data_IF_959106769562
#
_entry.id   IF_959106769562
#
_cell.length_a   1.000
_cell.length_b   1.000
_cell.length_c   1.000
_cell.angle_alpha   90.00
_cell.angle_beta   90.00
_cell.angle_gamma   90.00
#
_symmetry.space_group_name_H-M   'P 1'
#
loop_
_entity.id
_entity.type
_entity.pdbx_description
1 polymer ?
#
# COMPACT_ATOMS: atom_id res chain seq x y z
N UNK A 1 2.44 -43.46 -2.44
CA UNK A 1 3.32 -42.92 -1.74
C UNK A 1 2.45 -42.83 -0.05
N UNK A 2 3.74 -43.56 0.49
CA UNK A 2 2.72 -43.41 2.03
C UNK A 2 3.58 -42.89 2.94
N UNK A 3 2.78 -41.67 2.98
CA UNK A 3 3.46 -40.43 3.98
C UNK A 3 3.08 -41.06 5.88
N UNK A 4 4.17 -41.06 6.03
CA UNK A 4 4.03 -41.44 7.53
C UNK A 4 3.69 -40.33 8.33
N UNK A 5 3.50 -39.20 8.05
CA UNK A 5 3.19 -38.23 8.55
C UNK A 5 2.67 -36.99 8.05
N UNK A 6 1.83 -36.34 8.13
CA UNK A 6 1.04 -35.33 7.63
C UNK A 6 1.68 -33.94 7.24
N UNK A 7 2.18 -33.72 6.05
CA UNK A 7 3.05 -32.78 5.24
C UNK A 7 1.78 -31.84 4.73
N UNK A 8 2.79 -30.16 5.19
CA UNK A 8 1.76 -29.48 5.49
C UNK A 8 1.98 -28.68 3.79
N UNK A 9 2.51 -29.54 2.61
CA UNK A 9 2.55 -28.61 1.68
C UNK A 9 2.81 -29.85 0.52
N UNK A 10 1.67 -29.00 -0.34
CA UNK A 10 2.47 -30.30 -1.88
C UNK A 10 2.97 -29.56 -2.72
N UNK A 11 4.03 -30.46 -3.31
CA UNK A 11 4.74 -30.08 -4.35
C UNK A 11 3.39 -29.95 -5.89
N UNK A 12 2.85 -28.57 -6.22
CA UNK A 12 2.34 -28.26 -6.94
C UNK A 12 2.96 -28.49 -8.83
N UNK A 13 2.78 -29.88 -9.18
CA UNK A 13 3.91 -29.67 -10.74
C UNK A 13 2.69 -29.56 -11.56
N UNK A 14 2.86 -29.08 -12.98
CA UNK A 14 1.89 -29.47 -14.32
C UNK A 14 1.50 -30.70 -14.40
N UNK A 15 0.21 -31.54 -14.12
CA UNK A 15 -0.02 -32.93 -14.87
C UNK A 15 0.44 -32.89 -16.25
N UNK A 16 0.93 -33.75 -16.39
CA UNK A 16 1.63 -34.68 -17.52
C UNK A 16 0.64 -35.36 -18.62
N UNK A 17 0.65 -35.64 -20.04
CA UNK A 17 -0.61 -35.99 -20.24
C UNK A 17 -1.24 -37.50 -19.85
N UNK A 18 0.03 -38.09 -19.72
CA UNK A 18 -0.88 -39.79 -19.23
C UNK A 18 -0.83 -39.35 -17.68
N UNK A 19 -1.12 -38.83 -17.26
CA UNK A 19 -1.24 -38.89 -15.71
C UNK A 19 -3.00 -38.46 -15.72
N UNK A 20 -3.58 -37.29 -16.91
CA UNK A 20 -5.12 -37.69 -17.33
C UNK A 20 -6.09 -38.71 -16.92
N UNK A 21 -5.07 -39.59 -17.63
CA UNK A 21 -6.35 -41.21 -17.20
C UNK A 21 -6.19 -41.98 -15.76
N UNK A 22 -4.93 -41.73 -15.22
CA UNK A 22 -4.68 -42.29 -13.47
C UNK A 22 -4.92 -40.87 -12.77
N UNK A 23 -6.11 -41.23 -12.01
CA UNK A 23 -6.27 -39.56 -10.93
C UNK A 23 -5.60 -40.50 -9.84
N UNK A 24 -4.26 -39.78 -9.26
CA UNK A 24 -3.92 -40.00 -7.43
C UNK A 24 -5.02 -39.48 -6.55
N UNK A 25 -5.96 -40.03 -6.22
CA UNK A 25 -6.97 -39.74 -4.77
C UNK A 25 -6.08 -39.73 -3.36
N UNK A 26 -5.54 -38.54 -3.35
CA UNK A 26 -5.18 -38.35 -1.93
C UNK A 26 -6.41 -38.05 -0.84
N UNK A 27 -5.76 -38.70 0.09
CA UNK A 27 -6.94 -38.59 1.31
C UNK A 27 -5.98 -37.57 1.86
N UNK A 28 -6.78 -35.92 2.41
CA UNK A 28 -6.53 -34.73 3.15
C UNK A 28 -6.31 -34.76 4.60
N UNK A 29 -7.12 -36.16 4.92
CA UNK A 29 -7.15 -36.60 6.63
C UNK A 29 -6.17 -37.54 6.77
N UNK A 30 -5.41 -37.25 8.05
CA UNK A 30 -4.18 -38.50 8.39
C UNK A 30 -5.43 -38.78 9.90
N UNK A 31 -5.41 -40.06 9.91
CA UNK A 31 -5.57 -40.56 11.25
C UNK A 31 -4.81 -40.93 12.85
N UNK A 32 -3.54 -39.83 12.46
CA UNK A 32 -2.81 -39.89 13.59
C UNK A 32 -3.01 -38.03 14.02
N UNK A 33 -3.29 -38.25 15.33
CA UNK A 33 -3.26 -37.06 16.55
C UNK A 33 -2.96 -35.90 15.95
N UNK A 34 -2.96 -34.47 15.46
CA UNK A 34 -3.01 -33.34 15.61
C UNK A 34 -1.35 -32.64 16.65
N UNK A 35 -0.04 -32.68 16.20
CA UNK A 35 0.38 -32.44 17.21
C UNK A 35 0.99 -31.30 17.00
N UNK A 36 1.29 -30.17 17.25
CA UNK A 36 1.70 -28.65 16.64
C UNK A 36 3.17 -28.53 16.64
N UNK A 37 3.25 -28.91 18.09
CA UNK A 37 5.31 -29.22 18.73
C UNK A 37 6.40 -30.00 18.16
N UNK A 38 6.22 -31.00 17.29
CA UNK A 38 6.47 -32.14 16.84
C UNK A 38 7.40 -31.48 16.39
N UNK A 39 9.06 -32.10 17.18
CA UNK A 39 10.02 -31.19 16.55
C UNK A 39 10.73 -31.79 15.35
N UNK A 40 10.55 -33.26 15.15
CA UNK A 40 10.36 -33.91 13.50
C UNK A 40 10.17 -33.36 12.56
N UNK A 41 8.68 -33.14 12.76
CA UNK A 41 7.55 -32.45 11.90
C UNK A 41 8.34 -31.33 11.29
N UNK A 42 8.52 -30.60 12.35
CA UNK A 42 9.29 -29.58 12.22
C UNK A 42 10.48 -29.42 11.14
N UNK A 43 11.31 -29.99 11.77
CA UNK A 43 12.73 -30.59 10.85
C UNK A 43 12.21 -30.92 9.36
N UNK A 44 11.57 -32.06 9.35
CA UNK A 44 11.63 -32.51 7.74
C UNK A 44 10.92 -31.26 7.10
N UNK A 45 9.76 -30.10 7.93
CA UNK A 45 9.32 -29.00 7.10
C UNK A 45 10.13 -28.07 6.41
N UNK A 46 11.30 -28.08 6.99
CA UNK A 46 12.65 -27.08 6.90
C UNK A 46 13.37 -27.79 6.08
N UNK A 47 13.75 -28.99 6.35
CA UNK A 47 14.37 -29.67 5.15
C UNK A 47 13.76 -29.77 3.75
N UNK A 48 12.17 -30.10 3.95
CA UNK A 48 11.73 -30.01 1.84
C UNK A 48 11.39 -28.54 1.51
N UNK A 49 11.53 -27.38 2.29
CA UNK A 49 11.60 -26.19 1.80
C UNK A 49 12.94 -25.41 1.47
N UNK A 50 14.30 -26.34 1.84
CA UNK A 50 15.72 -25.96 1.58
C UNK A 50 15.92 -26.60 -0.07
N UNK A 51 14.87 -27.93 0.24
CA UNK A 51 15.36 -28.59 -1.21
C UNK A 51 14.45 -27.89 -2.49
N UNK A 52 13.33 -27.24 -2.30
CA UNK A 52 12.33 -26.28 -3.04
C UNK A 52 13.19 -25.28 -3.57
N UNK A 53 13.64 -25.01 -2.59
CA UNK A 53 14.62 -23.50 -2.59
C UNK A 53 15.75 -23.17 -3.73
N UNK A 54 16.36 -25.01 -3.60
CA UNK A 54 17.50 -25.55 -4.34
C UNK A 54 17.10 -25.71 -5.70
N UNK A 55 15.87 -26.01 -6.43
CA UNK A 55 15.92 -25.64 -8.08
C UNK A 55 16.05 -24.22 -8.34
N UNK A 56 15.39 -23.29 -7.54
CA UNK A 56 15.80 -22.16 -7.70
C UNK A 56 17.16 -21.39 -7.87
N UNK A 57 18.03 -21.64 -7.05
CA UNK A 57 19.45 -21.93 -6.97
C UNK A 57 20.58 -21.75 -8.26
N UNK A 58 19.70 -22.12 -9.88
CA UNK A 58 19.98 -22.40 -10.97
C UNK A 58 20.33 -20.66 -11.41
N UNK A 59 19.49 -19.56 -10.96
CA UNK A 59 19.75 -18.82 -11.09
C UNK A 59 20.95 -17.88 -9.83
N UNK A 60 21.61 -18.01 -10.33
CA UNK A 60 23.29 -17.31 -9.26
C UNK A 60 22.78 -16.05 -9.02
N UNK A 61 22.57 -15.64 -7.97
CA UNK A 61 22.45 -14.24 -7.77
C UNK A 61 24.34 -14.60 -6.55
N UNK A 62 24.68 -13.37 -7.24
CA UNK A 62 26.44 -13.67 -6.83
C UNK A 62 25.92 -12.35 -5.30
N UNK A 63 26.64 -13.02 -4.46
CA UNK A 63 26.85 -12.52 -3.34
C UNK A 63 27.79 -11.83 -3.43
N UNK A 64 27.47 -10.24 -3.45
CA UNK A 64 28.89 -9.49 -3.38
C UNK A 64 29.68 -9.00 -2.03
N UNK A 65 30.36 -9.96 -1.68
CA UNK A 65 31.11 -9.83 -0.28
C UNK A 65 31.77 -8.40 -0.22
N UNK A 66 31.10 -7.68 0.24
CA UNK A 66 31.98 -6.12 0.47
C UNK A 66 33.28 -6.10 1.32
N UNK A 67 34.71 -6.40 0.47
CA UNK A 67 35.81 -6.15 1.17
C UNK A 67 36.54 -5.18 0.39
N UNK A 68 36.48 -4.17 1.04
CA UNK A 68 36.81 -2.92 0.25
C UNK A 68 37.54 -2.20 2.18
N UNK A 69 38.57 -1.85 2.13
CA UNK A 69 39.10 -1.54 3.37
C UNK A 69 39.13 0.01 3.56
N UNK A 70 38.88 0.83 2.74
CA UNK A 70 39.17 2.34 2.17
C UNK A 70 37.60 3.36 2.29
N UNK A 71 37.05 2.84 3.15
CA UNK A 71 35.74 4.06 4.33
C UNK A 71 36.42 4.45 5.06
N UNK A 72 36.74 5.82 4.69
CA UNK A 72 36.90 6.78 5.52
C UNK A 72 36.27 6.77 6.61
N UNK A 73 35.99 7.00 7.77
CA UNK A 73 35.05 7.22 9.14
C UNK A 73 34.65 8.11 9.00
N UNK A 74 33.19 8.67 8.43
CA UNK A 74 32.52 10.01 8.46
C UNK A 74 31.94 10.28 10.13
N UNK A 75 32.63 11.14 10.80
CA UNK A 75 32.26 11.35 11.87
C UNK A 75 30.85 11.05 12.11
N UNK A 76 30.91 10.52 13.76
CA UNK A 76 29.53 10.52 13.94
C UNK A 76 28.21 11.93 14.29
N UNK A 77 29.01 12.79 13.96
CA UNK A 77 28.35 14.28 14.56
C UNK A 77 27.64 14.28 13.60
N UNK A 78 27.34 13.70 12.46
CA UNK A 78 26.37 14.49 11.31
C UNK A 78 24.94 14.27 10.98
N UNK A 79 24.97 13.17 12.17
CA UNK A 79 23.54 12.71 11.91
C UNK A 79 22.56 12.71 13.28
N UNK A 80 21.50 14.03 13.27
CA UNK A 80 20.64 13.93 13.78
C UNK A 80 19.10 15.13 13.03
N UNK A 81 19.21 14.54 11.95
CA UNK A 81 17.84 15.48 11.23
C UNK A 81 16.89 15.11 11.10
N UNK A 82 16.42 13.58 10.89
CA UNK A 82 15.98 12.65 9.99
C UNK A 82 14.69 12.43 10.51
N UNK A 83 14.83 12.49 12.29
CA UNK A 83 13.29 11.75 12.98
C UNK A 83 13.24 12.99 14.18
N UNK A 84 12.12 14.10 14.01
CA UNK A 84 11.27 14.48 15.05
C UNK A 84 11.25 14.97 16.34
N UNK A 85 12.75 15.84 16.35
CA UNK A 85 12.67 16.88 17.32
C UNK A 85 12.17 18.06 16.59
N UNK A 86 11.09 19.25 17.40
CA UNK A 86 10.63 20.42 17.50
C UNK A 86 11.99 21.19 17.19
N UNK A 87 12.02 21.87 15.96
CA UNK A 87 13.15 22.73 15.38
C UNK A 87 11.97 23.98 16.01
N UNK A 88 12.95 24.73 16.96
CA UNK A 88 12.21 26.14 17.28
C UNK A 88 12.72 27.27 16.53
N UNK A 89 12.60 27.12 14.95
CA UNK A 89 13.17 27.85 14.13
C UNK A 89 12.24 28.95 14.17
N UNK A 90 13.43 30.46 15.13
CA UNK A 90 12.42 31.88 14.86
C UNK A 90 12.50 32.44 13.27
N UNK A 91 11.14 32.33 13.29
CA UNK A 91 10.73 33.19 11.85
C UNK A 91 10.80 34.18 11.62
N UNK A 92 12.10 34.73 11.02
CA UNK A 92 12.53 35.97 11.25
C UNK A 92 11.54 37.07 10.15
N UNK A 93 11.21 36.14 9.22
CA UNK A 93 10.18 36.85 7.92
C UNK A 93 10.49 35.44 7.08
N UNK A 94 8.80 35.18 6.34
CA UNK A 94 8.50 34.51 4.94
C UNK A 94 9.32 35.86 3.81
N UNK A 95 9.92 35.36 3.27
CA UNK A 95 10.33 36.11 1.75
C UNK A 95 9.62 34.98 0.73
N UNK A 96 8.40 35.56 0.29
CA UNK A 96 8.38 34.73 -1.01
C UNK A 96 9.43 35.02 -2.34
N UNK A 97 10.52 34.31 -2.21
CA UNK A 97 11.18 33.95 -3.07
C UNK A 97 10.72 33.29 -4.45
N UNK A 98 10.03 34.27 -5.72
CA UNK A 98 9.49 33.16 -6.60
C UNK A 98 10.10 31.79 -6.93
N UNK A 99 8.84 30.29 -7.18
CA UNK A 99 9.26 29.31 -7.19
C UNK A 99 11.25 28.80 -7.76
N UNK A 100 11.59 28.39 -6.88
CA UNK A 100 12.76 28.06 -7.45
C UNK A 100 12.95 26.84 -8.11
N UNK A 101 12.79 26.38 -9.25
CA UNK A 101 12.87 25.09 -9.63
C UNK A 101 14.50 24.41 -9.25
N UNK A 102 14.42 23.57 -8.79
CA UNK A 102 15.51 23.01 -8.63
C UNK A 102 16.04 22.27 -9.58
N UNK A 103 15.36 22.06 -10.94
CA UNK A 103 15.51 21.74 -11.78
C UNK A 103 15.17 22.56 -12.88
N UNK A 104 16.57 22.81 -13.50
CA UNK A 104 16.30 23.73 -14.75
C UNK A 104 15.46 23.59 -16.26
N UNK A 105 14.63 23.97 -16.87
CA UNK A 105 13.94 23.64 -17.42
C UNK A 105 15.21 23.33 -18.84
N UNK A 106 16.10 23.64 -19.47
CA UNK A 106 17.03 23.19 -20.11
C UNK A 106 17.54 21.45 -19.66
N UNK A 107 17.23 21.09 -18.39
CA UNK A 107 17.41 19.84 -18.24
C UNK A 107 16.14 18.65 -18.62
N UNK A 108 15.03 19.37 -18.29
CA UNK A 108 13.74 18.88 -18.55
C UNK A 108 13.38 18.78 -19.87
N UNK A 109 13.70 19.64 -20.73
CA UNK A 109 14.06 19.69 -22.48
C UNK A 109 14.98 18.42 -23.04
N UNK A 110 15.78 18.24 -22.60
CA UNK A 110 17.20 17.55 -23.02
C UNK A 110 16.89 15.87 -22.41
N UNK A 111 16.06 15.54 -21.21
CA UNK A 111 15.49 14.51 -20.74
C UNK A 111 14.35 14.03 -21.48
N UNK A 112 13.46 15.06 -21.73
CA UNK A 112 11.92 14.55 -21.84
C UNK A 112 12.21 14.61 -23.34
N UNK A 113 12.94 15.67 -24.39
CA UNK A 113 12.93 15.84 -25.59
C UNK A 113 11.81 16.48 -26.05
N UNK A 114 12.06 17.54 -25.54
CA UNK A 114 10.59 18.52 -25.64
C UNK A 114 11.49 19.98 -25.79
N UNK A 115 11.10 20.73 -26.57
CA UNK A 115 11.12 22.06 -27.09
C UNK A 115 11.47 22.92 -25.37
N UNK A 116 12.09 23.94 -25.53
CA UNK A 116 12.60 24.81 -24.31
C UNK A 116 11.34 25.63 -23.52
N UNK A 117 10.72 25.87 -24.31
CA UNK A 117 9.23 26.75 -24.38
C UNK A 117 8.34 25.54 -23.78
N UNK A 118 7.89 24.68 -24.00
CA UNK A 118 7.22 23.24 -23.46
C UNK A 118 7.76 23.04 -21.99
N UNK A 119 8.91 22.89 -22.09
CA UNK A 119 9.66 22.48 -20.51
C UNK A 119 9.50 23.77 -19.36
N UNK A 120 9.56 24.99 -20.13
CA UNK A 120 9.04 26.48 -19.05
C UNK A 120 7.47 25.96 -18.85
N UNK A 121 6.66 25.46 -19.89
CA UNK A 121 5.44 25.80 -19.33
C UNK A 121 4.66 24.69 -18.34
N UNK A 122 5.72 23.48 -18.83
CA UNK A 122 5.34 22.24 -17.46
C UNK A 122 5.68 22.07 -16.57
N UNK A 123 7.14 22.98 -16.07
CA UNK A 123 7.64 23.54 -14.72
C UNK A 123 6.62 24.20 -13.75
N UNK A 124 5.77 25.54 -14.98
CA UNK A 124 4.93 26.40 -14.61
C UNK A 124 3.41 25.97 -13.56
N UNK A 125 3.22 24.82 -14.83
CA UNK A 125 1.78 24.18 -14.16
C UNK A 125 2.44 22.75 -12.82
N UNK A 126 3.45 22.37 -13.02
CA UNK A 126 3.49 21.48 -11.73
C UNK A 126 4.74 21.44 -10.76
N UNK A 127 3.97 21.52 -9.92
CA UNK A 127 4.51 21.91 -8.48
C UNK A 127 5.80 20.95 -7.84
N UNK A 128 6.67 21.33 -8.16
CA UNK A 128 7.68 20.59 -7.14
C UNK A 128 7.87 20.68 -5.50
N UNK A 129 6.63 19.46 -4.89
CA UNK A 129 7.11 20.04 -3.76
C UNK A 129 8.37 18.93 -3.33
N UNK A 130 8.27 18.15 -3.35
CA UNK A 130 9.47 17.32 -3.30
C UNK A 130 10.42 16.36 -4.24
N UNK A 131 11.30 16.43 -4.71
CA UNK A 131 12.34 16.07 -5.13
C UNK A 131 12.97 14.19 -4.41
N UNK A 132 12.50 13.27 -5.45
CA UNK A 132 12.84 12.11 -4.76
C UNK A 132 14.34 11.96 -4.99
N UNK A 133 15.47 11.77 -3.98
CA UNK A 133 16.81 11.05 -4.44
C UNK A 133 17.37 10.01 -4.67
N UNK A 134 17.64 9.77 -5.68
CA UNK A 134 17.80 8.47 -6.30
C UNK A 134 19.30 8.34 -6.21
N UNK A 135 20.08 9.07 -5.59
CA UNK A 135 21.36 8.63 -5.69
C UNK A 135 22.37 7.85 -4.50
N UNK A 136 21.63 7.31 -3.57
CA UNK A 136 21.49 6.37 -2.93
C UNK A 136 19.74 5.10 -2.92
N UNK A 137 19.99 4.10 -4.21
CA UNK A 137 18.90 3.60 -3.82
C UNK A 137 19.37 1.99 -3.29
N UNK A 138 19.10 2.30 -1.88
CA UNK A 138 19.54 1.01 -0.94
C UNK A 138 18.24 0.78 -0.61
N UNK A 139 17.36 -0.44 -1.58
CA UNK A 139 15.70 -0.44 -1.13
C UNK A 139 15.42 -1.53 -1.56
N UNK A 140 14.83 -2.92 -1.45
CA UNK A 140 14.30 -3.46 -2.21
C UNK A 140 13.06 -2.98 -2.80
N UNK A 141 11.99 -3.09 -3.90
CA UNK A 141 11.02 -2.76 -4.83
C UNK A 141 10.10 -2.53 -3.63
N UNK A 142 9.52 -1.15 -3.15
CA UNK A 142 8.61 -1.04 -2.03
C UNK A 142 7.51 -1.58 -3.02
N UNK A 143 6.92 -2.56 -2.24
CA UNK A 143 5.21 -3.09 -2.50
C UNK A 143 4.79 -2.54 -2.25
N UNK A 144 3.34 -1.67 -2.58
CA UNK A 144 2.89 -1.03 -2.11
C UNK A 144 2.02 -1.63 -1.16
N UNK A 145 2.05 -1.12 -0.01
CA UNK A 145 1.43 -1.79 1.15
C UNK A 145 0.27 -2.22 1.23
N UNK A 146 -0.08 -3.67 1.01
CA UNK A 146 -1.31 -3.78 0.98
C UNK A 146 -1.39 -4.03 2.60
N UNK A 147 -0.72 -4.39 3.27
CA UNK A 147 -0.79 -4.41 4.52
C UNK A 147 -1.71 -2.92 5.19
N UNK A 148 -2.17 -1.76 4.45
CA UNK A 148 -2.35 -0.87 5.24
C UNK A 148 -3.86 -1.06 4.20
N UNK A 149 -4.38 -1.97 3.36
CA UNK A 149 -5.46 -1.85 2.95
C UNK A 149 -6.02 -3.36 3.89
N UNK A 150 -5.11 -3.75 4.65
CA UNK A 150 -5.88 -4.93 5.29
C UNK A 150 -5.87 -4.47 6.63
N UNK A 151 -5.54 -3.01 6.70
CA UNK A 151 -5.67 -2.90 8.32
C UNK A 151 -7.54 -2.71 8.46
N UNK A 152 -7.95 -2.28 7.37
CA UNK A 152 -9.71 -2.14 7.68
C UNK A 152 -10.57 -3.51 7.24
N UNK A 153 -11.61 -3.65 7.95
CA UNK A 153 -12.53 -4.69 7.48
C UNK A 153 -13.11 -4.40 6.27
N UNK A 154 -13.21 -5.75 5.70
CA UNK A 154 -14.13 -5.52 3.86
C UNK A 154 -15.74 -6.18 4.26
N UNK A 155 -16.11 -5.02 3.98
CA UNK A 155 -17.76 -5.98 3.60
C UNK A 155 -18.19 -6.51 2.36
N UNK A 156 -18.55 -7.42 2.39
CA UNK A 156 -19.46 -7.83 1.31
C UNK A 156 -20.73 -7.48 1.03
N UNK A 157 -21.03 -6.47 1.10
CA UNK A 157 -22.26 -5.26 0.74
C UNK A 157 -21.75 -4.42 -0.48
N UNK A 158 -23.29 -4.10 -0.97
CA UNK A 158 -23.25 -3.00 -1.88
C UNK A 158 -23.42 -1.56 -0.92
N UNK A 159 -22.73 -0.45 -1.02
CA UNK A 159 -23.24 0.47 -0.10
C UNK A 159 -23.71 2.08 -1.11
N UNK A 160 -24.48 2.44 -0.53
CA UNK A 160 -25.31 3.70 -1.89
C UNK A 160 -25.01 4.76 -0.58
N UNK A 161 -24.42 5.80 -1.27
CA UNK A 161 -24.10 7.28 -0.71
C UNK A 161 -24.82 8.25 -1.13
N UNK A 162 -25.18 9.57 -0.31
CA UNK A 162 -26.41 10.37 -1.06
C UNK A 162 -25.84 11.48 0.29
N UNK A 163 -25.96 13.21 -0.25
CA UNK A 163 -25.56 14.17 0.72
C UNK A 163 -26.78 14.72 0.63
N UNK A 164 -27.91 14.84 1.76
CA UNK A 164 -29.30 15.28 2.20
C UNK A 164 -28.00 17.10 2.65
N UNK A 165 -28.60 18.63 1.99
CA UNK A 165 -28.71 19.71 2.65
C UNK A 165 -29.72 20.04 3.59
N UNK A 166 -29.41 20.26 4.90
CA UNK A 166 -30.99 20.36 5.65
C UNK A 166 -31.32 21.69 5.74
N UNK A 167 -32.95 22.03 6.34
CA UNK A 167 -33.21 22.77 6.04
C UNK A 167 -32.88 24.12 7.26
N UNK A 168 -31.88 23.75 8.43
CA UNK A 168 -31.18 24.68 9.10
C UNK A 168 -29.87 23.98 9.76
N UNK A 169 -29.08 24.89 9.77
CA UNK A 169 -27.83 24.27 10.46
C UNK A 169 -28.18 23.99 12.20
N UNK A 170 -27.07 22.76 12.37
CA UNK A 170 -27.41 22.18 13.59
C UNK A 170 -26.03 23.39 14.28
N UNK A 171 -26.54 23.44 15.73
CA UNK A 171 -25.83 23.99 16.72
C UNK A 171 -24.49 23.98 16.83
N UNK A 172 -24.00 22.79 16.19
CA UNK A 172 -22.41 22.21 15.95
C UNK A 172 -21.96 23.29 14.17
N UNK A 173 -23.00 23.87 13.85
CA UNK A 173 -22.23 24.44 12.70
C UNK A 173 -22.72 23.43 11.20
N UNK A 174 -23.08 22.24 11.23
CA UNK A 174 -23.45 21.35 10.31
C UNK A 174 -24.91 21.59 9.56
N UNK A 175 -24.80 21.55 8.31
CA UNK A 175 -25.55 21.99 7.13
C UNK A 175 -25.81 20.80 6.06
N UNK A 176 -24.67 19.95 5.75
CA UNK A 176 -25.22 18.94 4.99
C UNK A 176 -25.07 17.78 5.87
N UNK A 177 -25.77 16.24 5.85
CA UNK A 177 -25.38 15.18 5.78
C UNK A 177 -25.09 14.34 5.00
N UNK A 178 -24.02 13.18 4.86
CA UNK A 178 -23.59 12.08 4.28
C UNK A 178 -24.33 10.94 4.96
N UNK A 179 -25.62 9.89 3.97
CA UNK A 179 -26.11 8.84 4.54
C UNK A 179 -25.59 8.29 3.74
N UNK A 180 -24.47 6.91 4.46
CA UNK A 180 -24.48 5.68 3.65
C UNK A 180 -25.18 4.46 3.98
N UNK A 181 -26.48 4.11 3.08
CA UNK A 181 -27.09 3.10 3.38
C UNK A 181 -26.84 1.54 2.31
N UNK A 182 -26.63 0.53 2.93
CA UNK A 182 -26.32 -0.74 2.58
C UNK A 182 -27.67 -1.95 3.28
N UNK A 183 -27.79 -2.53 2.60
CA UNK A 183 -28.77 -3.85 2.28
C UNK A 183 -28.41 -4.71 3.67
N UNK A 184 -26.83 -4.66 4.27
CA UNK A 184 -26.84 -5.20 5.29
C UNK A 184 -27.27 -4.52 6.97
N UNK A 185 -26.60 -5.66 8.10
CA UNK A 185 -27.66 -5.54 9.93
C UNK A 185 -27.20 -4.08 10.35
N UNK A 186 -26.28 -3.42 9.86
CA UNK A 186 -26.19 -1.99 10.22
C UNK A 186 -27.31 -0.88 9.52
N UNK A 187 -27.66 -1.18 7.94
CA UNK A 187 -28.82 -0.20 7.37
C UNK A 187 -28.74 0.67 7.12
N UNK A 188 -28.54 1.89 7.82
CA UNK A 188 -27.82 3.20 6.78
C UNK A 188 -26.87 4.04 8.30
N UNK A 189 -26.11 4.44 8.05
CA UNK A 189 -25.61 5.82 8.89
C UNK A 189 -25.33 7.25 7.87
N UNK A 190 -25.71 8.28 9.01
CA UNK A 190 -25.42 9.57 8.76
C UNK A 190 -24.01 10.08 9.13
N UNK A 191 -23.22 11.10 8.63
CA UNK A 191 -22.55 11.70 8.84
C UNK A 191 -23.03 13.12 8.80
N UNK A 192 -22.60 14.22 9.79
CA UNK A 192 -22.96 15.43 10.05
C UNK A 192 -21.18 16.74 9.10
N UNK A 193 -22.12 17.28 8.19
CA UNK A 193 -20.96 18.07 7.56
C UNK A 193 -21.13 19.32 7.37
N UNK A 194 -20.25 20.38 7.64
CA UNK A 194 -20.37 21.62 7.56
C UNK A 194 -20.61 22.24 6.16
N UNK A 195 -19.40 21.26 5.32
CA UNK A 195 -19.59 21.67 3.92
C UNK A 195 -19.67 20.36 3.14
N UNK A 196 -20.18 20.20 1.84
CA UNK A 196 -20.46 19.28 0.85
C UNK A 196 -18.92 18.78 0.71
N UNK A 197 -18.02 19.70 0.49
CA UNK A 197 -16.56 19.13 -0.02
C UNK A 197 -15.81 18.40 1.06
N UNK A 198 -16.37 18.64 2.30
CA UNK A 198 -16.02 17.43 3.63
C UNK A 198 -16.20 15.91 3.50
N UNK A 199 -17.26 15.52 2.94
CA UNK A 199 -17.73 13.80 2.20
C UNK A 199 -16.54 13.30 2.26
N UNK A 200 -15.23 13.53 1.75
CA UNK A 200 -14.06 12.72 1.70
C UNK A 200 -13.62 12.45 3.22
N UNK A 201 -14.12 13.41 4.21
CA UNK A 201 -13.37 12.73 6.00
C UNK A 201 -14.76 11.49 6.16
N UNK A 202 -16.11 12.01 5.98
CA UNK A 202 -17.24 11.22 6.48
C UNK A 202 -16.85 9.91 5.41
N UNK A 203 -16.48 9.38 4.72
CA UNK A 203 -16.19 8.51 4.18
C UNK A 203 -15.02 7.42 4.52
N UNK A 204 -14.17 8.37 4.93
CA UNK A 204 -12.66 7.83 5.58
C UNK A 204 -12.86 7.33 7.03
N UNK A 205 -14.00 7.92 7.64
CA UNK A 205 -14.76 7.74 9.07
C UNK A 205 -15.57 6.27 8.87
N UNK A 206 -16.21 6.01 7.44
CA UNK A 206 -17.05 5.07 7.58
C UNK A 206 -16.22 3.28 7.46
N UNK A 207 -15.19 4.00 6.55
CA UNK A 207 -14.60 3.15 6.24
C UNK A 207 -13.49 2.12 7.38
N UNK A 208 -13.56 3.44 8.48
CA UNK A 208 -12.71 3.22 10.46
C UNK A 208 -13.59 2.25 10.76
N UNK A 209 -14.86 2.73 10.85
CA UNK A 209 -15.92 2.22 11.65
C UNK A 209 -16.39 0.65 11.13
N UNK A 210 -16.97 0.57 10.08
CA UNK A 210 -17.86 -0.30 9.05
C UNK A 210 -16.42 -1.46 8.27
N UNK A 211 -15.92 -0.64 7.77
CA UNK A 211 -14.94 -1.09 6.67
C UNK A 211 -15.38 -0.64 5.45
N UNK A 212 -14.48 -1.36 4.44
CA UNK A 212 -14.83 -1.04 2.78
C UNK A 212 -15.61 -1.97 2.27
N UNK A 213 -16.63 -1.67 1.37
CA UNK A 213 -17.56 -2.00 0.07
C UNK A 213 -17.21 -3.14 -0.75
N UNK A 214 -17.67 -3.96 -1.04
CA UNK A 214 -17.24 -4.03 -2.35
C UNK A 214 -17.44 -3.55 -3.74
N UNK A 215 -18.84 -2.68 -3.48
CA UNK A 215 -18.91 -1.31 -4.75
C UNK A 215 -19.50 -0.26 -3.66
N UNK A 216 -19.14 0.99 -4.29
CA UNK A 216 -19.87 2.26 -3.85
C UNK A 216 -20.44 2.77 -4.99
N UNK A 217 -22.27 3.13 -4.49
CA UNK A 217 -22.78 4.22 -5.71
C UNK A 217 -23.07 5.09 -5.13
N UNK A 218 -21.99 6.05 -5.13
CA UNK A 218 -22.59 7.43 -5.28
C UNK A 218 -23.35 7.92 -6.26
N UNK A 219 -24.43 8.60 -6.23
CA UNK A 219 -24.99 9.66 -7.43
C UNK A 219 -23.84 10.37 -7.77
N UNK A 220 -24.74 11.21 -9.14
CA UNK A 220 -23.54 11.71 -10.00
C UNK A 220 -23.17 13.34 -9.64
N UNK A 221 -23.06 13.22 -8.20
CA UNK A 221 -22.83 14.79 -7.61
C UNK A 221 -21.71 15.33 -7.57
N UNK A 222 -21.08 16.54 -7.60
CA UNK A 222 -19.60 17.01 -8.09
C UNK A 222 -19.27 16.65 -7.13
N UNK A 223 -19.46 16.54 -5.58
CA UNK A 223 -19.03 16.36 -4.13
C UNK A 223 -18.63 14.76 -4.01
N UNK A 224 -19.30 14.01 -4.56
CA UNK A 224 -18.72 12.84 -4.79
C UNK A 224 -18.03 12.34 -5.59
N UNK A 225 -17.78 12.59 -6.76
CA UNK A 225 -17.61 12.37 -8.31
C UNK A 225 -15.68 12.93 -7.98
N UNK A 226 -16.00 14.24 -8.12
CA UNK A 226 -14.58 14.78 -7.69
C UNK A 226 -13.74 14.34 -7.09
N UNK A 227 -12.72 14.22 -6.98
CA UNK A 227 -11.56 14.01 -5.91
C UNK A 227 -11.08 15.37 -5.32
N UNK A 228 -11.05 15.41 -4.54
CA UNK A 228 -10.31 17.34 -4.07
C UNK A 228 -8.40 17.09 -4.92
#
# INVERSE_FOLDING_TARGET
MDFLKPISFFACRKPVLSELDEYVSVEMTSSIPWEPYDPESSCIKQNLRREYQGDIATQQIHSVEHSDPNYRSICPLALPISFGDRVEATINGVKTIGNSYLVEPEQVARRWRISLECARCTLKKTTQRALRDWTKVEGSRQFCPTQVQLEYPRLRADIWADIKQGPCVSDEGNKYVAVYAAACQWGARGYALKKESEVSNSLKELFRDIGFPRVLRPDDAQSLTAGE
#
